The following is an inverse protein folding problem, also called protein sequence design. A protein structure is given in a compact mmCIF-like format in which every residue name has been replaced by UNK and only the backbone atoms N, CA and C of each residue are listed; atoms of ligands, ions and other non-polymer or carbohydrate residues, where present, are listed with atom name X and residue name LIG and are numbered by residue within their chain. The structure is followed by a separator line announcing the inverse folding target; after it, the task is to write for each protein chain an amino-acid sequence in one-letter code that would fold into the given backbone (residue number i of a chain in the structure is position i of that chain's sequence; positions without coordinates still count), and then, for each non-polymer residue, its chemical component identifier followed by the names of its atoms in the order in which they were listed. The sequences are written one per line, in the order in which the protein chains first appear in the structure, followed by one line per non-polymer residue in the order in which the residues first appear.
data_IF_140865343094
#
_entry.id   IF_140865343094
#
_cell.length_a   1.000
_cell.length_b   1.000
_cell.length_c   1.000
_cell.angle_alpha   90.00
_cell.angle_beta   90.00
_cell.angle_gamma   90.00
#
_symmetry.space_group_name_H-M   'P 1'
#
loop_
_entity.id
_entity.type
_entity.pdbx_description
1 polymer ?
#
# COMPACT_ATOMS: atom_id res chain seq x y z
N UNK A 1 16.36 -43.61 -69.87
CA UNK A 1 17.29 -44.84 -69.46
C UNK A 1 17.45 -44.60 -68.33
N UNK A 2 17.36 -45.48 -67.45
CA UNK A 2 18.03 -45.63 -66.11
C UNK A 2 18.06 -44.53 -64.50
N UNK A 3 16.88 -45.28 -63.76
CA UNK A 3 17.40 -44.51 -61.97
C UNK A 3 18.88 -44.46 -61.70
N UNK A 4 19.34 -44.06 -61.14
CA UNK A 4 19.93 -44.44 -59.95
C UNK A 4 19.63 -43.27 -58.32
N UNK A 5 18.60 -43.97 -57.39
CA UNK A 5 18.82 -43.49 -56.34
C UNK A 5 19.57 -43.44 -55.24
N UNK A 6 20.13 -42.90 -54.61
CA UNK A 6 21.12 -43.11 -53.23
C UNK A 6 20.12 -42.45 -52.11
N UNK A 7 19.77 -42.87 -51.51
CA UNK A 7 19.19 -42.65 -49.86
C UNK A 7 20.37 -41.98 -49.41
N UNK A 8 20.72 -40.86 -48.63
CA UNK A 8 21.72 -40.58 -47.97
C UNK A 8 20.89 -40.33 -46.47
N UNK A 9 20.73 -41.21 -45.75
CA UNK A 9 20.24 -40.96 -44.49
C UNK A 9 21.57 -40.41 -43.49
N UNK A 10 21.22 -38.96 -43.03
CA UNK A 10 21.79 -38.55 -42.10
C UNK A 10 21.11 -37.32 -41.18
N UNK A 11 20.62 -38.39 -40.31
CA UNK A 11 20.60 -38.23 -39.20
C UNK A 11 20.03 -36.86 -38.61
N UNK A 12 18.99 -36.70 -37.89
CA UNK A 12 18.40 -35.41 -37.21
C UNK A 12 18.63 -35.70 -35.62
N UNK A 13 19.63 -34.97 -35.02
CA UNK A 13 19.26 -34.56 -33.46
C UNK A 13 19.37 -32.81 -33.65
N UNK A 14 17.81 -32.85 -33.78
CA UNK A 14 17.31 -31.32 -33.15
C UNK A 14 18.24 -32.02 -31.86
N UNK A 15 18.99 -30.75 -30.92
CA UNK A 15 18.66 -30.47 -29.31
C UNK A 15 17.56 -30.44 -28.83
N UNK A 16 17.51 -31.51 -27.78
CA UNK A 16 16.04 -31.59 -26.72
C UNK A 16 15.80 -30.33 -26.56
N UNK A 17 14.23 -29.08 -26.97
CA UNK A 17 13.73 -28.61 -26.66
C UNK A 17 13.83 -28.68 -24.86
N UNK A 18 14.54 -28.11 -23.86
CA UNK A 18 14.04 -27.98 -22.90
C UNK A 18 13.03 -28.01 -22.51
N UNK A 19 11.89 -28.22 -22.58
CA UNK A 19 10.62 -28.50 -22.01
C UNK A 19 11.03 -27.29 -20.13
N UNK A 20 10.92 -26.00 -20.68
CA UNK A 20 10.60 -25.64 -19.58
C UNK A 20 9.46 -25.81 -18.90
N UNK A 21 9.91 -26.91 -17.84
CA UNK A 21 9.02 -26.74 -16.58
C UNK A 21 8.64 -25.74 -16.24
N UNK A 22 7.60 -24.63 -16.36
CA UNK A 22 7.20 -23.89 -15.97
C UNK A 22 6.63 -24.44 -14.49
N UNK A 23 7.67 -24.88 -13.72
CA UNK A 23 7.28 -24.92 -12.43
C UNK A 23 6.70 -23.48 -12.13
N UNK A 24 4.81 -23.65 -12.38
CA UNK A 24 4.22 -22.69 -11.42
C UNK A 24 4.91 -22.56 -10.03
N UNK A 25 5.72 -21.60 -9.77
CA UNK A 25 6.16 -21.60 -8.05
C UNK A 25 4.87 -21.75 -7.43
N UNK A 26 4.72 -22.43 -6.48
CA UNK A 26 3.48 -22.35 -5.34
C UNK A 26 3.27 -20.92 -5.42
N UNK A 27 1.84 -20.86 -5.46
CA UNK A 27 1.43 -19.12 -5.32
C UNK A 27 1.77 -19.12 -3.62
N UNK A 28 3.13 -18.51 -3.66
CA UNK A 28 3.47 -18.22 -2.28
C UNK A 28 2.81 -17.07 -1.55
N UNK A 29 2.23 -17.14 -0.66
CA UNK A 29 1.09 -17.03 -0.03
C UNK A 29 1.79 -15.26 0.48
N UNK A 30 1.37 -14.59 -0.69
CA UNK A 30 1.40 -12.87 -1.05
C UNK A 30 0.25 -12.84 -0.08
N UNK A 31 0.77 -12.60 1.17
CA UNK A 31 0.12 -11.51 2.23
C UNK A 31 0.99 -10.44 1.45
N UNK A 32 -0.63 -9.83 1.00
CA UNK A 32 0.27 -8.25 0.70
C UNK A 32 0.76 -7.95 1.61
N UNK A 33 2.32 -7.26 1.56
CA UNK A 33 3.12 -6.91 2.56
C UNK A 33 2.27 -5.56 2.24
N UNK A 34 1.24 -5.15 3.16
CA UNK A 34 0.91 -3.91 4.01
C UNK A 34 1.73 -2.76 3.69
N UNK A 35 1.94 -1.90 3.06
CA UNK A 35 3.21 -0.96 3.19
C UNK A 35 2.16 -0.11 3.84
N UNK A 36 2.17 0.82 5.31
CA UNK A 36 1.80 1.57 5.99
C UNK A 36 1.40 2.99 5.77
N UNK A 37 2.51 3.54 4.66
CA UNK A 37 2.93 4.81 4.55
C UNK A 37 1.69 4.94 3.49
N UNK A 38 1.17 4.11 2.29
CA UNK A 38 0.16 4.18 1.38
C UNK A 38 -0.85 3.93 1.81
N UNK A 39 -0.88 3.08 2.80
CA UNK A 39 -2.60 2.83 3.51
C UNK A 39 -2.81 3.99 4.05
N UNK A 40 -2.09 4.48 5.19
CA UNK A 40 -2.50 5.73 5.78
C UNK A 40 -2.81 7.23 4.68
N UNK A 41 -1.66 7.06 3.82
CA UNK A 41 -2.46 8.51 2.85
C UNK A 41 -3.80 7.88 2.03
N UNK A 42 -3.90 6.42 1.92
CA UNK A 42 -5.27 6.37 1.09
C UNK A 42 -6.43 6.25 1.87
N UNK A 43 -6.31 6.11 3.11
CA UNK A 43 -7.56 6.39 4.44
C UNK A 43 -7.49 7.81 4.34
N UNK A 44 -6.46 8.96 4.76
CA UNK A 44 -7.00 10.32 4.35
C UNK A 44 -7.18 10.80 3.51
N UNK A 45 -7.20 10.08 2.09
CA UNK A 45 -7.65 10.83 0.76
C UNK A 45 -9.54 10.28 0.53
N UNK A 46 -9.70 9.36 1.01
CA UNK A 46 -10.86 9.34 1.16
C UNK A 46 -11.62 9.66 2.52
N UNK A 47 -10.95 9.88 3.45
CA UNK A 47 -12.07 10.91 4.72
C UNK A 47 -11.94 11.86 4.63
N UNK A 48 -11.00 12.64 4.34
CA UNK A 48 -10.98 14.16 4.23
C UNK A 48 -11.45 14.98 3.04
N UNK A 49 -12.55 15.73 3.71
CA UNK A 49 -13.64 16.93 2.39
C UNK A 49 -12.72 17.31 0.90
N UNK A 50 -12.87 17.66 0.35
CA UNK A 50 -11.79 18.70 -0.81
C UNK A 50 -11.12 19.87 -0.15
N UNK A 51 -11.74 20.54 0.97
CA UNK A 51 -11.00 21.97 1.86
C UNK A 51 -10.11 21.08 3.12
N UNK A 52 -9.69 20.17 3.08
CA UNK A 52 -9.19 19.74 4.43
C UNK A 52 -7.76 18.89 3.33
N UNK A 53 -6.56 18.83 4.00
CA UNK A 53 -5.35 18.68 3.45
C UNK A 53 -4.77 17.76 4.99
N UNK A 54 -4.01 16.70 4.33
CA UNK A 54 -2.81 16.01 5.53
C UNK A 54 -1.29 15.57 4.92
N UNK A 55 -0.52 16.21 5.33
CA UNK A 55 0.73 16.08 5.33
C UNK A 55 1.22 14.11 5.05
N UNK A 56 2.28 14.15 4.32
CA UNK A 56 2.71 12.37 4.51
C UNK A 56 2.52 12.25 5.45
N UNK A 57 2.33 10.87 5.81
CA UNK A 57 2.79 10.21 7.22
C UNK A 57 4.27 10.30 7.61
N UNK A 58 4.41 10.38 8.47
CA UNK A 58 6.12 10.69 9.30
C UNK A 58 5.92 9.34 10.46
N UNK A 59 6.97 8.32 10.13
CA UNK A 59 7.27 7.28 11.30
C UNK A 59 7.44 7.55 12.48
N UNK A 60 7.21 7.69 13.66
CA UNK A 60 6.84 7.98 14.96
C UNK A 60 7.74 6.20 15.71
N UNK A 61 7.75 6.24 17.04
CA UNK A 61 8.37 5.21 17.71
C UNK A 61 6.88 3.77 17.56
N UNK A 62 5.76 4.25 18.34
CA UNK A 62 5.05 3.00 18.02
C UNK A 62 3.88 3.29 17.24
N UNK A 63 4.31 4.01 15.60
CA UNK A 63 3.38 4.18 14.72
C UNK A 63 3.74 4.91 13.75
N UNK A 64 2.60 5.89 13.45
CA UNK A 64 2.47 6.41 12.38
C UNK A 64 1.92 8.10 12.74
N UNK A 65 2.43 9.26 12.27
CA UNK A 65 1.73 10.39 12.80
C UNK A 65 1.41 11.07 11.26
N UNK A 66 -0.04 11.98 11.32
CA UNK A 66 -0.08 12.63 9.86
C UNK A 66 -0.71 13.88 10.55
N UNK A 67 -0.55 15.04 10.04
CA UNK A 67 -0.87 16.44 10.06
C UNK A 67 -2.04 16.48 9.19
N UNK A 68 -3.17 17.04 9.85
CA UNK A 68 -4.04 17.57 9.40
C UNK A 68 -4.34 19.04 9.36
N UNK A 69 -4.45 19.46 8.05
CA UNK A 69 -4.75 21.05 7.89
C UNK A 69 -6.17 21.10 7.94
N UNK A 70 -6.31 21.96 9.20
CA UNK A 70 -8.00 22.49 8.94
C UNK A 70 -7.92 24.04 8.18
N UNK A 71 -9.04 23.73 7.05
CA UNK A 71 -9.68 24.95 6.33
C UNK A 71 -9.85 26.27 7.01
N UNK A 72 -9.23 27.12 6.69
CA UNK A 72 -9.71 28.91 7.10
C UNK A 72 -11.10 29.18 7.59
N UNK A 73 -11.65 29.69 8.70
CA UNK A 73 -12.69 29.67 9.19
C UNK A 73 -13.75 28.85 9.59
N UNK A 74 -12.95 27.39 9.34
CA UNK A 74 -13.93 25.92 9.73
C UNK A 74 -14.19 26.74 11.22
N UNK A 75 -15.06 26.16 12.09
CA UNK A 75 -15.43 26.29 13.77
C UNK A 75 -15.74 24.41 13.82
N UNK A 76 -14.74 24.66 15.58
CA UNK A 76 -15.23 23.45 15.89
C UNK A 76 -14.05 22.82 16.96
N UNK A 77 -13.74 22.10 17.38
CA UNK A 77 -12.41 21.89 18.25
C UNK A 77 -11.63 20.57 17.56
N UNK A 78 -10.51 20.91 17.07
CA UNK A 78 -9.87 20.16 15.72
C UNK A 78 -9.32 18.88 16.81
N UNK A 79 -8.53 19.12 18.06
CA UNK A 79 -8.51 17.52 18.78
C UNK A 79 -9.63 16.69 18.59
N UNK A 80 -11.38 16.91 18.79
CA UNK A 80 -12.02 16.11 19.00
C UNK A 80 -12.68 15.71 17.77
N UNK A 81 -12.01 16.52 16.70
CA UNK A 81 -12.44 16.07 14.99
C UNK A 81 -11.67 15.89 14.47
N UNK A 82 -10.37 15.25 15.08
CA UNK A 82 -9.51 14.32 14.42
C UNK A 82 -9.75 12.76 14.67
N UNK A 83 -10.74 12.26 15.96
CA UNK A 83 -11.61 11.39 16.36
C UNK A 83 -11.90 10.90 15.10
N UNK A 84 -12.52 11.68 14.10
CA UNK A 84 -13.81 11.72 13.29
C UNK A 84 -12.66 11.10 11.95
N UNK A 85 -11.26 10.98 12.02
CA UNK A 85 -10.42 10.84 10.95
C UNK A 85 -9.67 9.23 11.38
N UNK A 86 -10.13 8.27 12.82
CA UNK A 86 -9.56 6.89 12.56
C UNK A 86 -10.14 6.25 11.97
N UNK A 87 -9.34 5.40 11.58
CA UNK A 87 -9.47 3.98 10.58
C UNK A 87 -10.35 3.11 11.65
N UNK A 88 -10.98 2.55 11.02
CA UNK A 88 -11.83 1.58 11.60
C UNK A 88 -11.40 0.49 12.24
N UNK A 89 -11.82 -0.30 13.66
CA UNK A 89 -10.89 -1.25 13.87
C UNK A 89 -10.72 -2.50 13.10
N UNK A 90 -11.18 -2.78 11.76
CA UNK A 90 -10.96 -3.98 10.98
C UNK A 90 -10.16 -3.28 9.43
N UNK A 91 -9.95 -1.89 9.92
CA UNK A 91 -8.95 -1.27 8.64
C UNK A 91 -7.57 -2.17 8.35
N UNK A 92 -7.09 -2.43 7.90
CA UNK A 92 -5.91 -3.40 7.38
C UNK A 92 -4.37 -2.75 7.77
N UNK A 93 -4.77 -0.92 7.71
CA UNK A 93 -3.47 -0.28 8.61
C UNK A 93 -2.80 -1.09 9.93
N UNK A 94 -3.95 -1.60 10.45
CA UNK A 94 -3.92 -2.47 11.97
C UNK A 94 -3.29 -3.73 12.11
N UNK A 95 -2.95 -4.03 10.93
CA UNK A 95 -1.90 -5.40 10.56
C UNK A 95 -0.55 -5.05 10.41
N UNK A 96 0.19 -3.65 10.48
CA UNK A 96 1.02 -3.11 10.74
C UNK A 96 1.66 -1.79 11.39
N UNK A 97 0.81 -1.46 12.26
CA UNK A 97 0.99 -0.21 12.88
C UNK A 97 -0.58 -0.08 14.42
N UNK A 98 0.09 -0.10 15.33
CA UNK A 98 -0.47 -0.33 16.47
C UNK A 98 -0.69 1.32 17.09
N UNK A 99 -0.68 2.46 16.39
CA UNK A 99 -0.73 3.86 16.60
C UNK A 99 -0.70 4.74 15.17
N UNK A 100 -1.77 4.83 15.54
CA UNK A 100 -1.72 5.91 14.27
C UNK A 100 -1.92 7.49 15.05
N UNK A 101 -1.36 8.28 14.77
CA UNK A 101 -1.37 9.36 15.53
C UNK A 101 -2.16 10.83 14.83
N UNK A 102 -3.23 11.61 15.15
CA UNK A 102 -3.50 12.55 14.69
C UNK A 102 -3.36 14.13 14.78
N UNK A 103 -2.53 14.29 14.18
CA UNK A 103 -1.83 15.96 14.90
C UNK A 103 -2.59 17.16 14.27
N UNK A 104 -3.13 17.92 14.61
CA UNK A 104 -4.08 18.77 14.18
C UNK A 104 -3.86 20.16 13.62
N UNK A 105 -3.71 20.50 12.79
CA UNK A 105 -2.96 22.01 12.60
C UNK A 105 -4.16 23.00 11.85
N UNK A 106 -4.14 24.32 12.65
CA UNK A 106 -5.63 25.33 12.29
C UNK A 106 -5.10 26.12 13.10
N UNK A 107 -5.32 27.58 11.52
CA UNK A 107 -4.23 28.99 12.06
C UNK A 107 -3.39 28.74 12.79
N UNK A 108 -2.95 27.99 11.75
CA UNK A 108 -1.03 28.17 11.59
C UNK A 108 -0.43 27.59 13.30
N UNK A 109 -1.20 26.56 14.10
CA UNK A 109 -1.12 26.13 15.19
C UNK A 109 -1.08 24.50 15.42
N UNK A 110 -0.21 24.13 15.64
CA UNK A 110 -0.28 22.52 16.60
C UNK A 110 -1.33 22.34 17.43
N UNK A 111 -2.54 22.07 17.47
CA UNK A 111 -3.56 21.40 18.67
C UNK A 111 -2.29 20.10 18.96
N UNK A 112 -3.49 19.50 20.20
CA UNK A 112 -2.95 18.17 20.89
C UNK A 112 -3.29 16.90 19.85
N UNK A 113 -2.54 15.94 19.59
CA UNK A 113 -2.91 15.46 18.64
C UNK A 113 -3.92 14.35 19.70
N UNK A 114 -5.00 13.65 18.54
CA UNK A 114 -5.31 12.57 18.50
C UNK A 114 -4.83 11.04 18.17
N UNK A 115 -4.42 10.12 19.34
CA UNK A 115 -3.86 8.85 18.82
C UNK A 115 -5.39 7.66 18.63
N UNK A 116 -5.37 7.36 17.47
CA UNK A 116 -6.56 5.88 17.08
C UNK A 116 -5.66 5.04 17.32
N UNK A 117 -6.05 3.73 17.98
CA UNK A 117 -5.75 2.18 18.09
C UNK A 117 -6.89 1.83 17.69
N UNK A 118 -6.68 0.23 17.14
CA UNK A 118 -7.83 -0.84 17.31
C UNK A 118 -8.41 -1.21 18.91
#
# INVERSE_FOLDING_TARGET
MALAAALALLHGVAPPASAQVETEAPLDDRQSIVDPMSEIRRHFRAVLNTTWWAEDPERIPDGYRVVVHYPDGWRGNPTGKAMSFCPERDHRLWQVAEILEIQPEYDNRRWPPFECRK
#
